data_IF_796756624475
#
_entry.id   IF_796756624475
#
_cell.length_a   1.000
_cell.length_b   1.000
_cell.length_c   1.000
_cell.angle_alpha   90.00
_cell.angle_beta   90.00
_cell.angle_gamma   90.00
#
_symmetry.space_group_name_H-M   'P 1'
#
loop_
_entity.id
_entity.type
_entity.pdbx_description
1 polymer ?
#
# COMPACT_ATOMS: atom_id res chain seq x y z
N UNK A 1 10.42 12.95 -5.00
CA UNK A 1 12.18 12.07 -4.91
C UNK A 1 11.93 10.59 -5.44
N UNK A 2 13.24 10.64 -6.10
CA UNK A 2 13.30 9.34 -7.50
C UNK A 2 13.51 8.34 -7.11
N UNK A 3 13.21 7.27 -6.37
CA UNK A 3 13.61 6.11 -6.17
C UNK A 3 14.09 5.45 -7.24
N UNK A 4 15.74 5.28 -7.08
CA UNK A 4 16.69 4.78 -8.02
C UNK A 4 16.43 3.63 -8.76
N UNK A 5 16.27 2.61 -9.48
CA UNK A 5 16.56 1.00 -9.75
C UNK A 5 16.70 -0.13 -9.03
N UNK A 6 18.71 0.36 -8.50
CA UNK A 6 19.41 -0.46 -7.60
C UNK A 6 18.37 -0.71 -6.49
N UNK A 7 18.07 0.62 -5.82
CA UNK A 7 17.29 0.97 -4.76
C UNK A 7 15.97 -0.27 -4.48
N UNK A 8 15.22 -0.25 -5.63
CA UNK A 8 13.89 -0.53 -5.66
C UNK A 8 14.27 -2.38 -5.60
N UNK A 9 15.26 -2.63 -5.88
CA UNK A 9 15.33 -4.35 -6.65
C UNK A 9 15.94 -4.50 -4.67
N UNK A 10 17.02 -4.11 -3.90
CA UNK A 10 17.20 -3.89 -2.91
C UNK A 10 16.08 -4.45 -1.81
N UNK A 11 15.06 -3.00 -2.12
CA UNK A 11 13.81 -3.27 -0.60
C UNK A 11 12.86 -4.18 -1.14
N UNK A 12 12.76 -4.76 -2.88
CA UNK A 12 11.77 -5.52 -3.33
C UNK A 12 12.22 -7.20 -2.55
N UNK A 13 13.59 -6.95 -2.51
CA UNK A 13 14.45 -8.61 -2.14
C UNK A 13 13.35 -8.44 -0.37
N UNK A 14 14.77 -7.61 -0.02
CA UNK A 14 14.03 -7.66 1.87
C UNK A 14 12.46 -7.82 1.80
N UNK A 15 11.86 -7.32 1.34
CA UNK A 15 10.10 -7.44 1.31
C UNK A 15 10.06 -8.63 1.50
N UNK A 16 9.77 -9.35 0.01
CA UNK A 16 10.17 -10.45 -0.37
C UNK A 16 10.65 -11.39 0.36
N UNK A 17 11.80 -11.53 1.22
CA UNK A 17 12.34 -12.07 2.11
C UNK A 17 11.89 -12.42 3.01
N UNK A 18 11.37 -11.01 3.77
CA UNK A 18 10.93 -10.90 5.12
C UNK A 18 9.32 -12.07 5.29
N UNK A 19 8.31 -11.44 3.66
CA UNK A 19 7.18 -12.50 3.84
C UNK A 19 7.22 -13.66 3.90
N UNK A 20 8.12 -14.06 2.91
CA UNK A 20 8.49 -15.79 2.84
C UNK A 20 8.46 -16.47 3.97
N UNK A 21 9.74 -16.08 4.88
CA UNK A 21 9.94 -16.26 6.32
C UNK A 21 9.12 -15.77 7.02
N UNK A 22 8.08 -15.00 7.30
CA UNK A 22 6.85 -15.16 7.52
C UNK A 22 5.82 -16.01 7.46
N UNK A 23 5.96 -16.29 6.51
CA UNK A 23 4.89 -17.55 5.65
C UNK A 23 5.75 -18.93 6.15
N UNK A 24 6.86 -18.92 6.52
CA UNK A 24 7.51 -20.29 6.95
C UNK A 24 8.32 -21.13 6.02
N UNK A 25 8.35 -20.41 4.68
CA UNK A 25 8.88 -20.86 3.70
C UNK A 25 10.36 -20.97 3.33
N UNK A 26 10.73 -22.11 2.46
CA UNK A 26 12.48 -21.27 2.25
C UNK A 26 12.70 -21.25 1.01
N UNK A 27 13.04 -19.17 1.04
CA UNK A 27 12.54 -19.21 -0.69
C UNK A 27 13.88 -19.26 -1.57
N UNK A 28 13.66 -19.42 -2.80
CA UNK A 28 14.59 -19.83 -4.14
C UNK A 28 14.97 -18.37 -4.69
N UNK A 29 16.16 -17.93 -5.45
CA UNK A 29 16.38 -17.26 -6.40
C UNK A 29 15.44 -17.13 -7.62
N UNK A 30 15.15 -18.65 -7.76
CA UNK A 30 14.15 -18.73 -8.62
C UNK A 30 12.83 -17.98 -8.60
N UNK A 31 12.82 -18.25 -7.36
CA UNK A 31 10.91 -17.91 -6.97
C UNK A 31 11.23 -16.47 -7.05
N UNK A 32 11.99 -15.88 -6.89
CA UNK A 32 12.20 -14.18 -6.52
C UNK A 32 12.09 -13.57 -7.51
N UNK A 33 12.90 -14.20 -8.74
CA UNK A 33 12.50 -13.58 -9.84
C UNK A 33 11.36 -13.93 -10.55
N UNK A 34 10.39 -15.25 -10.39
CA UNK A 34 9.19 -15.45 -10.42
C UNK A 34 8.30 -14.54 -10.32
N UNK A 35 8.02 -14.50 -8.50
CA UNK A 35 7.78 -13.51 -8.20
C UNK A 35 7.55 -11.96 -8.82
N UNK A 36 8.63 -11.18 -8.72
CA UNK A 36 8.72 -10.37 -9.08
C UNK A 36 8.18 -9.76 -10.55
N UNK A 37 8.20 -10.60 -11.38
CA UNK A 37 7.67 -10.55 -12.61
C UNK A 37 6.01 -10.52 -12.41
N UNK A 38 5.34 -11.16 -11.47
CA UNK A 38 3.79 -11.74 -11.19
C UNK A 38 3.70 -10.40 -10.84
N UNK A 39 4.27 -10.00 -8.98
CA UNK A 39 4.05 -8.35 -8.70
C UNK A 39 4.08 -7.13 -9.43
N UNK A 40 4.92 -7.39 -10.19
CA UNK A 40 5.07 -6.29 -11.34
C UNK A 40 4.56 -6.10 -12.45
N UNK A 41 3.63 -6.99 -12.50
CA UNK A 41 2.60 -7.52 -13.66
C UNK A 41 3.81 -7.49 -15.08
N UNK A 42 5.02 -7.60 -15.45
CA UNK A 42 5.91 -7.55 -16.28
C UNK A 42 6.71 -9.14 -16.25
N UNK A 43 7.60 -9.03 -17.82
CA UNK A 43 8.78 -10.27 -18.02
C UNK A 43 9.56 -9.93 -17.91
N UNK A 44 10.18 -8.28 -18.20
CA UNK A 44 11.43 -7.66 -18.71
C UNK A 44 11.40 -7.20 -16.75
N UNK A 45 12.93 -7.75 -16.20
CA UNK A 45 13.41 -7.40 -15.01
C UNK A 45 14.65 -6.18 -15.33
N UNK A 46 14.54 -5.62 -16.11
CA UNK A 46 15.41 -4.32 -16.35
C UNK A 46 14.70 -3.56 -16.41
N UNK A 47 13.05 -3.20 -16.92
CA UNK A 47 12.29 -2.24 -16.46
C UNK A 47 12.42 -1.62 -15.08
N UNK A 48 12.26 -0.65 -14.83
CA UNK A 48 12.35 0.13 -13.41
C UNK A 48 10.78 -0.01 -13.30
N UNK A 49 9.80 -0.04 -14.11
CA UNK A 49 8.47 0.33 -13.61
C UNK A 49 7.97 -1.14 -12.97
N UNK A 50 8.66 -2.38 -13.67
CA UNK A 50 8.44 -3.77 -13.24
C UNK A 50 9.04 -3.87 -11.65
N UNK A 51 9.98 -3.26 -11.06
CA UNK A 51 10.46 -3.01 -10.03
C UNK A 51 9.32 -2.61 -8.74
N UNK A 52 9.34 -1.50 -9.40
CA UNK A 52 8.47 -0.28 -8.73
C UNK A 52 6.76 -0.45 -8.02
N UNK A 53 6.05 -1.52 -9.53
CA UNK A 53 4.69 -2.35 -8.68
C UNK A 53 5.10 -3.54 -8.15
N UNK A 54 6.30 -4.02 -8.59
CA UNK A 54 6.78 -5.06 -7.46
C UNK A 54 6.33 -4.72 -5.95
N UNK A 55 7.08 -3.62 -5.95
CA UNK A 55 7.90 -3.45 -4.36
C UNK A 55 6.64 -2.63 -3.78
N UNK A 56 5.37 -2.12 -4.70
CA UNK A 56 4.12 -1.36 -3.84
C UNK A 56 3.50 -2.72 -3.25
N UNK A 57 3.19 -3.62 -4.45
CA UNK A 57 2.77 -4.70 -4.14
C UNK A 57 3.43 -5.66 -2.95
N UNK A 58 4.54 -5.74 -2.90
CA UNK A 58 4.98 -6.31 -1.84
C UNK A 58 4.88 -5.83 -0.36
N UNK A 59 4.84 -4.48 -0.44
CA UNK A 59 4.18 -3.48 0.83
C UNK A 59 2.79 -3.41 1.23
N UNK A 60 2.33 -3.41 0.14
CA UNK A 60 0.78 -3.91 0.37
C UNK A 60 0.39 -5.81 1.22
N UNK A 61 1.29 -6.19 0.42
CA UNK A 61 1.32 -7.47 1.53
C UNK A 61 1.56 -7.31 2.78
N UNK A 62 2.38 -7.14 2.82
CA UNK A 62 3.39 -6.33 4.43
C UNK A 62 2.72 -6.43 5.32
N UNK A 63 1.78 -5.11 4.68
CA UNK A 63 0.65 -4.42 5.41
C UNK A 63 -0.03 -5.58 5.99
N UNK A 64 -0.92 -6.52 5.10
CA UNK A 64 -2.34 -6.98 5.52
C UNK A 64 -1.51 -8.36 6.09
N UNK A 65 -0.59 -8.82 5.55
CA UNK A 65 -0.15 -10.18 6.44
C UNK A 65 0.56 -9.56 8.08
N UNK A 66 1.23 -8.70 8.37
CA UNK A 66 2.39 -8.41 8.72
C UNK A 66 2.13 -7.53 10.29
N UNK A 67 1.01 -6.71 9.79
CA UNK A 67 0.06 -5.20 10.45
C UNK A 67 -0.71 -5.38 11.63
N UNK A 68 -1.04 -5.15 12.21
CA UNK A 68 -3.00 -5.40 13.09
C UNK A 68 -3.09 -4.01 12.08
N UNK A 69 -4.72 -4.20 11.96
CA UNK A 69 -5.60 -3.55 11.38
C UNK A 69 -5.58 -2.04 11.81
N UNK A 70 -5.35 -1.73 12.90
CA UNK A 70 -5.31 -0.10 13.67
C UNK A 70 -4.01 0.28 13.05
N UNK A 71 -3.20 -0.44 13.43
CA UNK A 71 -1.79 0.38 12.77
C UNK A 71 -1.60 0.11 11.75
N UNK A 72 -1.90 -0.23 10.64
CA UNK A 72 -1.93 -0.42 9.34
C UNK A 72 -2.30 0.56 9.05
N UNK A 73 -3.57 1.08 9.30
CA UNK A 73 -4.28 2.84 9.29
C UNK A 73 -3.31 3.82 9.84
N UNK A 74 -2.22 3.56 10.77
CA UNK A 74 -1.80 4.82 11.45
C UNK A 74 -0.50 4.98 10.29
N UNK A 75 0.05 3.50 9.80
CA UNK A 75 0.75 3.76 9.37
C UNK A 75 0.59 4.07 7.74
N UNK A 76 -0.56 3.97 7.10
CA UNK A 76 -0.97 4.75 6.06
C UNK A 76 -1.09 6.30 6.15
N UNK A 77 -1.87 6.66 6.85
CA UNK A 77 -2.03 8.25 7.29
C UNK A 77 0.01 8.34 7.37
N UNK A 78 0.82 7.98 8.16
CA UNK A 78 2.23 8.36 8.50
C UNK A 78 3.09 7.24 8.23
N UNK A 79 3.75 7.29 6.79
CA UNK A 79 4.36 5.81 6.33
C UNK A 79 5.68 6.36 6.62
N UNK A 80 6.21 5.14 7.47
CA UNK A 80 7.42 5.12 7.80
C UNK A 80 8.52 4.50 6.57
N UNK A 81 8.03 3.70 5.55
CA UNK A 81 8.96 2.67 4.64
C UNK A 81 8.95 3.89 3.42
N UNK A 82 10.17 3.75 2.74
CA UNK A 82 10.74 4.82 1.92
C UNK A 82 9.18 4.70 0.35
N UNK A 83 8.98 2.93 0.01
CA UNK A 83 8.22 3.15 -0.76
C UNK A 83 6.74 3.63 -0.74
N UNK A 84 6.13 3.61 1.08
CA UNK A 84 4.79 3.96 1.49
C UNK A 84 5.27 5.41 1.65
N UNK A 85 6.35 6.16 1.63
CA UNK A 85 6.31 7.61 1.46
C UNK A 85 5.83 8.19 0.50
N UNK A 86 6.80 7.18 -0.87
CA UNK A 86 6.72 8.00 -2.33
C UNK A 86 5.74 7.85 -3.06
N UNK A 87 5.16 6.30 -2.27
CA UNK A 87 3.69 6.17 -3.68
C UNK A 87 2.60 5.61 -2.57
N UNK A 88 2.13 6.25 -1.23
CA UNK A 88 1.13 5.88 -0.23
C UNK A 88 -0.04 5.78 -1.28
N UNK A 89 -0.59 6.07 -2.12
CA UNK A 89 -1.70 5.92 -2.66
C UNK A 89 -1.78 4.93 -3.14
N UNK A 90 -0.87 4.86 -4.02
CA UNK A 90 -0.69 3.26 -5.00
C UNK A 90 -0.38 2.17 -4.14
N UNK A 91 0.29 2.06 -2.84
CA UNK A 91 0.03 1.15 -1.89
C UNK A 91 -1.40 1.22 -1.38
N UNK A 92 -1.76 1.80 -1.06
CA UNK A 92 -3.16 2.01 -0.67
C UNK A 92 -4.08 0.93 -1.70
N UNK A 93 -4.46 1.66 -2.82
CA UNK A 93 -4.71 1.38 -4.24
C UNK A 93 -4.59 -0.54 -4.04
N UNK A 94 -3.20 -0.81 -4.03
CA UNK A 94 -3.21 -2.32 -4.03
C UNK A 94 -3.46 -2.96 -3.15
N UNK A 95 -3.92 -2.57 -1.54
CA UNK A 95 -4.36 -3.29 -0.72
C UNK A 95 -6.05 -2.96 -1.29
N UNK A 96 -6.63 -2.26 -1.16
CA UNK A 96 -8.12 -2.77 -1.86
C UNK A 96 -8.19 -3.68 -3.23
N UNK A 97 -7.22 -3.77 -3.64
CA UNK A 97 -7.26 -4.91 -4.52
C UNK A 97 -7.58 -6.70 -4.23
N UNK A 98 -7.06 -6.59 -2.65
CA UNK A 98 -6.77 -7.38 -2.34
C UNK A 98 -8.56 -7.86 -1.63
N UNK A 99 -8.83 -9.37 -1.34
CA UNK A 99 -10.20 -9.54 -0.98
C UNK A 99 -10.31 -9.02 1.07
N UNK A 100 -9.06 -9.03 1.18
CA UNK A 100 -9.50 -9.02 3.05
C UNK A 100 -9.05 -7.51 2.51
N UNK A 101 -8.61 -6.69 2.08
CA UNK A 101 -8.13 -5.54 2.40
C UNK A 101 -9.04 -4.30 2.69
N UNK A 102 -9.98 -3.88 1.83
CA UNK A 102 -11.00 -3.30 2.59
C UNK A 102 -11.64 -3.51 3.98
N UNK A 103 -11.80 -4.86 3.88
CA UNK A 103 -12.53 -5.44 5.26
C UNK A 103 -11.15 -5.10 6.49
N UNK A 104 -9.99 -5.08 6.14
CA UNK A 104 -8.97 -5.04 7.22
C UNK A 104 -9.11 -3.27 7.28
N UNK A 105 -9.26 -2.75 6.58
CA UNK A 105 -9.10 -1.06 6.44
C UNK A 105 -10.17 -0.37 7.25
N UNK A 106 -10.88 -0.95 7.00
CA UNK A 106 -12.65 -0.53 7.58
C UNK A 106 -12.58 -1.02 9.20
N UNK A 107 -12.02 -1.93 9.53
CA UNK A 107 -12.00 -3.31 10.69
C UNK A 107 -10.54 -1.85 11.77
N UNK A 108 -9.87 -1.55 10.94
CA UNK A 108 -8.80 -0.26 11.54
C UNK A 108 -9.59 0.87 12.10
N UNK A 109 -9.91 1.19 10.91
CA UNK A 109 -10.73 2.59 11.54
C UNK A 109 -12.27 2.26 12.50
N UNK A 110 -12.87 1.43 12.59
CA UNK A 110 -14.14 0.96 13.53
C UNK A 110 -13.39 0.95 14.92
N UNK A 111 -12.36 0.18 15.14
CA UNK A 111 -11.19 0.02 16.32
C UNK A 111 -10.41 1.30 16.47
N UNK A 112 -9.55 2.72 16.20
CA UNK A 112 -9.17 3.68 16.14
C UNK A 112 -10.29 4.62 16.47
N UNK A 113 -11.91 4.27 15.94
CA UNK A 113 -12.94 5.23 16.38
C UNK A 113 -13.71 4.90 17.48
N UNK A 114 -14.10 3.69 17.59
CA UNK A 114 -15.42 3.61 18.61
C UNK A 114 -14.17 2.50 19.56
N UNK A 115 -12.92 2.06 19.48
CA UNK A 115 -12.11 1.57 20.65
C UNK A 115 -10.70 2.36 20.77
N UNK A 116 -11.09 3.30 20.98
CA UNK A 116 -9.54 4.12 20.76
C UNK A 116 -8.94 3.67 22.15
N UNK A 117 -7.91 3.64 21.61
CA UNK A 117 -6.33 3.26 22.94
C UNK A 117 -5.46 4.45 23.46
N UNK A 118 -5.24 5.14 22.67
CA UNK A 118 -4.61 6.68 22.90
C UNK A 118 -5.52 7.58 22.58
N UNK A 119 -5.58 9.06 23.06
CA UNK A 119 -6.20 9.85 22.85
C UNK A 119 -6.29 10.40 21.34
N UNK A 120 -4.87 9.99 20.59
CA UNK A 120 -5.04 10.77 19.13
C UNK A 120 -5.99 10.02 17.76
N UNK A 121 -6.52 8.42 18.82
CA UNK A 121 -6.84 7.39 17.80
C UNK A 121 -8.13 7.92 16.71
N UNK A 122 -9.20 8.81 17.53
CA UNK A 122 -10.35 9.08 16.95
C UNK A 122 -9.76 10.56 15.86
N UNK A 123 -8.64 10.80 16.38
CA UNK A 123 -8.52 11.95 14.90
C UNK A 123 -7.71 11.45 14.03
N UNK A 124 -7.00 10.50 14.10
CA UNK A 124 -6.30 9.65 13.08
C UNK A 124 -7.19 8.76 11.74
N UNK A 125 -8.56 7.95 12.72
CA UNK A 125 -9.28 7.83 12.11
C UNK A 125 -10.23 8.68 10.97
N UNK A 126 -10.27 10.59 12.03
CA UNK A 126 -11.17 10.57 11.09
C UNK A 126 -10.58 11.78 9.72
N UNK A 127 -8.99 11.67 10.14
CA UNK A 127 -7.96 12.33 8.98
C UNK A 127 -7.87 11.56 7.86
N UNK A 128 -7.33 10.27 8.22
CA UNK A 128 -7.44 9.32 7.13
C UNK A 128 -8.38 8.92 6.22
N UNK A 129 -10.09 9.18 6.95
CA UNK A 129 -11.56 9.68 5.90
C UNK A 129 -11.27 10.69 5.24
N UNK A 130 -11.20 11.66 5.57
CA UNK A 130 -10.90 13.05 5.42
C UNK A 130 -10.03 13.04 4.38
N UNK A 131 -8.83 12.09 4.20
CA UNK A 131 -7.80 11.85 3.26
C UNK A 131 -8.63 11.37 2.34
N UNK A 132 -9.07 10.19 2.43
CA UNK A 132 -9.79 9.43 1.11
C UNK A 132 -10.82 9.88 0.44
N UNK A 133 -11.91 10.98 1.43
CA UNK A 133 -12.65 11.84 0.68
C UNK A 133 -12.53 12.93 -0.67
N UNK A 134 -11.13 13.51 0.44
CA UNK A 134 -10.03 14.57 -1.00
C UNK A 134 -9.59 14.03 -2.04
N UNK A 135 -9.33 12.60 -2.17
CA UNK A 135 -8.72 12.10 -3.36
C UNK A 135 -9.96 11.98 -4.06
N UNK A 136 -11.24 11.18 -3.65
CA UNK A 136 -12.45 11.75 -4.39
C UNK A 136 -12.84 12.66 -5.02
N UNK A 137 -12.81 13.74 -4.40
CA UNK A 137 -12.94 14.82 -4.94
C UNK A 137 -12.31 15.68 -6.20
N UNK A 138 -11.05 15.15 -6.50
CA UNK A 138 -9.41 15.56 -7.22
C UNK A 138 -10.33 14.58 -8.75
N UNK A 139 -10.90 12.88 -8.86
CA UNK A 139 -11.50 12.46 -9.64
C UNK A 139 -12.76 13.07 -10.45
N UNK A 140 -13.40 13.45 -9.31
CA UNK A 140 -14.73 14.41 -9.99
C UNK A 140 -14.07 15.77 -10.27
N UNK A 141 -13.26 15.65 -11.80
CA UNK A 141 -13.49 17.17 -12.68
C UNK A 141 -14.86 16.93 -13.21
N UNK A 142 -16.17 16.99 -12.35
CA UNK A 142 -17.64 17.49 -13.27
C UNK A 142 -17.17 18.01 -14.54
N UNK A 143 -17.57 17.98 -15.80
CA UNK A 143 -17.40 18.61 -16.58
C UNK A 143 -18.38 20.10 -16.17
N UNK A 144 -18.52 21.32 -16.63
CA UNK A 144 -19.18 22.46 -16.81
C UNK A 144 -19.89 22.19 -16.67
N UNK A 145 -21.30 22.12 -16.30
CA UNK A 145 -22.73 21.96 -16.77
C UNK A 145 -22.82 23.44 -17.54
N UNK A 146 -22.77 22.72 -18.93
CA UNK A 146 -23.22 23.98 -20.01
C UNK A 146 -25.09 24.11 -19.60
N UNK A 147 -25.40 24.62 -18.27
CA UNK A 147 -26.73 25.32 -18.24
C UNK A 147 -26.30 26.64 -19.49
N UNK A 148 -27.17 26.02 -20.52
CA UNK A 148 -27.33 26.90 -21.42
C UNK A 148 -29.02 26.94 -21.25
N UNK A 149 -29.90 27.90 -20.90
CA UNK A 149 -31.46 27.56 -20.66
C UNK A 149 -31.86 28.96 -19.51
#
# INVERSE_FOLDING_TARGET
MTIKLRQLKEEAYSSWETLNLQDGATPTPGQFKADIRRYGNGQDLRRKEVWLRACIQLEALWLLKGMENRDMVRHLLNPDTEIAKAYNTEVLEAILQYPSGLAQVRNGLERLYYQPVRSSDMGVAVEFLNRIAQVQQIDIALPPLAIAG
#
